data_IF_769784561311
#
_entry.id   IF_769784561311
#
_cell.length_a   1.000
_cell.length_b   1.000
_cell.length_c   1.000
_cell.angle_alpha   90.00
_cell.angle_beta   90.00
_cell.angle_gamma   90.00
#
_symmetry.space_group_name_H-M   'P 1'
#
loop_
_entity.id
_entity.type
_entity.pdbx_description
1 polymer ?
#
# COMPACT_ATOMS: atom_id res chain seq x y z
N UNK A 1 3.43 -79.99 24.84
CA UNK A 1 3.56 -78.05 25.33
C UNK A 1 4.35 -77.50 25.31
N UNK A 2 5.52 -78.20 24.59
CA UNK A 2 6.68 -77.39 23.79
C UNK A 2 6.81 -76.19 22.81
N UNK A 3 5.62 -76.41 22.12
CA UNK A 3 5.19 -75.75 21.12
C UNK A 3 4.20 -74.58 21.30
N UNK A 4 3.90 -74.57 22.28
CA UNK A 4 2.91 -73.35 22.74
C UNK A 4 3.72 -72.27 23.79
N UNK A 5 4.69 -72.25 24.14
CA UNK A 5 4.95 -70.99 24.82
C UNK A 5 6.23 -70.75 23.82
N UNK A 6 6.23 -70.65 22.71
CA UNK A 6 7.16 -69.87 21.40
C UNK A 6 5.66 -68.88 21.38
N UNK A 7 4.51 -69.28 21.35
CA UNK A 7 3.61 -68.18 20.75
C UNK A 7 3.27 -67.38 21.75
N UNK A 8 3.50 -67.50 23.20
CA UNK A 8 3.45 -66.52 24.14
C UNK A 8 4.77 -65.72 24.08
N UNK A 9 5.81 -65.81 23.72
CA UNK A 9 6.69 -65.34 23.41
C UNK A 9 6.76 -63.70 22.10
N UNK A 10 6.04 -64.87 21.31
CA UNK A 10 5.97 -63.99 19.77
C UNK A 10 4.90 -62.70 20.23
N UNK A 11 3.91 -62.72 21.28
CA UNK A 11 2.50 -61.93 21.73
C UNK A 11 3.28 -60.62 22.27
N UNK A 12 4.36 -60.89 23.31
CA UNK A 12 5.02 -59.66 23.75
C UNK A 12 5.97 -58.57 22.69
N UNK A 13 6.40 -59.29 21.85
CA UNK A 13 6.84 -58.88 20.44
C UNK A 13 6.17 -58.07 20.15
N UNK A 14 4.50 -58.10 19.89
CA UNK A 14 3.76 -57.19 19.23
C UNK A 14 2.78 -55.98 19.56
N UNK A 15 3.62 -55.30 20.97
CA UNK A 15 3.11 -54.65 21.88
C UNK A 15 3.90 -53.45 21.64
N UNK A 16 5.17 -53.17 20.59
CA UNK A 16 5.78 -52.36 20.46
C UNK A 16 5.45 -50.77 19.56
N UNK A 17 4.58 -50.63 19.75
CA UNK A 17 4.27 -49.26 18.79
C UNK A 17 3.85 -48.51 19.84
N UNK A 18 4.96 -48.04 20.71
CA UNK A 18 5.02 -46.89 22.15
C UNK A 18 5.07 -45.69 20.76
N UNK A 19 3.77 -45.36 19.93
CA UNK A 19 3.54 -44.31 19.12
C UNK A 19 4.06 -42.79 19.86
N UNK A 20 4.89 -42.96 20.46
CA UNK A 20 5.32 -42.07 21.58
C UNK A 20 4.33 -40.75 21.72
N UNK A 21 3.83 -40.30 22.02
CA UNK A 21 3.13 -39.30 21.79
C UNK A 21 3.71 -37.92 20.96
N UNK A 22 3.33 -37.29 20.03
CA UNK A 22 3.81 -36.04 19.02
C UNK A 22 3.12 -35.46 19.52
N UNK A 23 3.57 -34.57 20.45
CA UNK A 23 3.51 -33.58 21.27
C UNK A 23 3.37 -32.19 19.80
N UNK A 24 2.10 -32.09 18.96
CA UNK A 24 1.63 -30.73 18.15
C UNK A 24 2.16 -29.78 19.54
N UNK A 25 3.17 -28.62 18.94
CA UNK A 25 3.38 -27.44 20.01
C UNK A 25 2.52 -26.27 19.17
N UNK A 26 2.04 -25.90 20.17
CA UNK A 26 1.04 -24.74 19.64
C UNK A 26 1.76 -23.66 19.79
N UNK A 27 2.12 -22.65 18.69
CA UNK A 27 2.78 -21.50 18.35
C UNK A 27 1.63 -20.58 18.18
N UNK A 28 2.48 -19.10 19.08
CA UNK A 28 1.64 -18.38 19.53
C UNK A 28 2.00 -17.27 19.33
N UNK A 29 1.56 -16.44 18.69
CA UNK A 29 2.06 -14.74 18.71
C UNK A 29 0.90 -14.15 18.86
N UNK A 30 -0.24 -14.31 18.99
CA UNK A 30 -1.33 -13.56 19.28
C UNK A 30 -0.68 -12.16 20.22
N UNK A 31 -1.70 -11.06 19.61
CA UNK A 31 -1.16 -9.82 20.23
C UNK A 31 0.52 -9.12 20.08
N UNK A 32 0.68 -9.87 19.57
CA UNK A 32 2.38 -9.67 19.63
C UNK A 32 2.38 -8.81 17.98
N UNK A 33 2.91 -7.19 17.58
CA UNK A 33 3.16 -6.79 16.59
C UNK A 33 4.26 -7.08 15.84
N UNK A 34 4.00 -7.11 14.42
CA UNK A 34 4.80 -7.55 12.84
C UNK A 34 5.89 -6.14 12.94
N UNK A 35 7.04 -6.39 12.70
CA UNK A 35 7.88 -5.42 12.35
C UNK A 35 9.00 -6.11 11.06
N UNK A 36 9.04 -4.88 10.50
CA UNK A 36 10.70 -5.15 9.39
C UNK A 36 11.83 -5.29 9.28
N UNK A 37 12.63 -5.20 8.96
CA UNK A 37 14.72 -5.29 9.09
C UNK A 37 14.65 -4.66 8.07
N UNK A 38 14.44 -3.02 8.35
CA UNK A 38 14.82 -1.84 7.67
C UNK A 38 14.63 -2.15 5.99
N UNK A 39 15.54 -1.97 4.93
CA UNK A 39 15.34 -2.66 3.89
C UNK A 39 15.31 -4.01 3.33
N UNK A 40 15.38 -4.75 4.49
CA UNK A 40 15.46 -6.38 4.27
C UNK A 40 14.26 -7.00 4.41
N UNK A 41 14.20 -8.17 3.31
CA UNK A 41 12.95 -8.97 2.87
C UNK A 41 12.71 -9.75 4.35
N UNK A 42 12.66 -9.14 5.77
CA UNK A 42 12.36 -9.75 6.66
C UNK A 42 11.54 -9.34 7.49
N UNK A 43 10.49 -10.04 7.84
CA UNK A 43 8.96 -9.54 8.64
C UNK A 43 9.10 -10.69 9.99
N UNK A 44 9.44 -9.94 10.73
CA UNK A 44 9.45 -10.62 12.28
C UNK A 44 8.73 -10.20 13.40
N UNK A 45 8.46 -11.18 14.31
CA UNK A 45 7.87 -10.78 15.36
C UNK A 45 8.53 -11.44 16.90
N UNK A 46 8.49 -10.83 17.97
CA UNK A 46 8.96 -11.26 18.82
C UNK A 46 8.42 -11.24 20.04
N UNK A 47 8.03 -12.51 21.22
CA UNK A 47 7.69 -12.68 22.01
C UNK A 47 8.46 -13.32 22.99
N UNK A 48 9.06 -12.26 23.85
CA UNK A 48 9.92 -12.92 25.06
C UNK A 48 10.64 -13.15 24.57
N UNK A 49 11.79 -14.28 24.44
CA UNK A 49 12.93 -15.28 23.82
C UNK A 49 12.11 -16.14 22.97
N UNK A 50 11.39 -15.78 22.47
CA UNK A 50 10.37 -16.59 20.62
C UNK A 50 10.64 -15.52 19.76
N UNK A 51 10.92 -16.28 18.77
CA UNK A 51 10.56 -14.97 17.26
C UNK A 51 10.39 -16.19 16.12
N UNK A 52 9.51 -15.70 15.56
CA UNK A 52 9.19 -15.99 14.26
C UNK A 52 9.14 -15.30 13.25
N UNK A 53 9.63 -15.44 11.92
CA UNK A 53 10.27 -14.55 11.15
C UNK A 53 9.71 -15.28 10.19
N UNK A 54 9.21 -14.03 8.60
CA UNK A 54 8.90 -14.67 7.44
C UNK A 54 10.61 -13.92 6.79
N UNK A 55 11.22 -14.56 6.33
CA UNK A 55 12.64 -13.93 5.56
C UNK A 55 12.35 -14.38 3.96
N UNK A 56 12.60 -13.32 3.12
CA UNK A 56 12.11 -13.81 1.44
C UNK A 56 13.17 -12.47 0.82
N UNK A 57 13.50 -12.77 0.19
CA UNK A 57 14.29 -12.17 -0.93
C UNK A 57 13.70 -10.99 -1.47
N UNK A 58 14.53 -9.98 -1.79
CA UNK A 58 14.02 -8.57 -1.92
C UNK A 58 12.79 -8.23 -2.68
N UNK A 59 13.35 -8.98 -4.08
CA UNK A 59 12.41 -9.19 -5.29
C UNK A 59 11.16 -10.10 -4.70
N UNK A 60 11.24 -10.84 -4.00
CA UNK A 60 9.87 -11.43 -4.05
C UNK A 60 9.30 -10.87 -2.44
N UNK A 61 9.88 -10.36 -1.69
CA UNK A 61 9.03 -9.51 -0.38
C UNK A 61 8.32 -8.11 -1.65
N UNK A 62 9.02 -7.72 -2.38
CA UNK A 62 8.59 -6.23 -3.17
C UNK A 62 7.20 -6.60 -4.21
N UNK A 63 7.50 -7.99 -5.10
CA UNK A 63 6.33 -8.54 -5.78
C UNK A 63 5.10 -8.94 -5.10
N UNK A 64 5.06 -8.84 -3.61
CA UNK A 64 3.77 -9.79 -2.87
C UNK A 64 3.65 -8.86 -1.74
N UNK A 65 4.44 -7.84 -1.37
CA UNK A 65 4.09 -6.79 -0.31
C UNK A 65 3.76 -5.81 -1.20
N UNK A 66 2.94 -6.10 -2.11
CA UNK A 66 2.28 -4.20 -3.03
C UNK A 66 1.28 -4.27 -2.20
N UNK A 67 1.34 -2.58 -2.27
CA UNK A 67 0.90 -1.53 -1.52
C UNK A 67 -0.74 -1.65 -2.84
N UNK A 68 -1.48 -2.47 -2.57
CA UNK A 68 -2.40 -2.95 -3.69
C UNK A 68 -3.67 -3.99 -2.81
N UNK A 69 -5.04 -3.66 -2.88
CA UNK A 69 -6.07 -5.02 -2.17
C UNK A 69 -5.79 -6.06 -2.96
N UNK A 70 -6.00 -7.21 -2.67
CA UNK A 70 -5.45 -8.21 -3.14
C UNK A 70 -5.10 -9.41 -2.67
N UNK A 71 -4.90 -10.87 -3.31
CA UNK A 71 -3.90 -11.93 -2.13
C UNK A 71 -3.17 -12.49 -3.41
N UNK A 72 -2.20 -12.67 -2.66
CA UNK A 72 -0.98 -13.27 -2.88
C UNK A 72 -0.49 -14.46 -2.00
N UNK A 73 0.45 -15.33 -2.94
CA UNK A 73 0.73 -16.75 -2.29
C UNK A 73 2.03 -16.80 -2.39
N UNK A 74 2.86 -17.27 -1.41
CA UNK A 74 4.39 -17.33 -1.62
C UNK A 74 4.71 -18.69 -1.36
N UNK A 75 4.75 -19.64 -2.32
CA UNK A 75 5.80 -20.93 -1.52
C UNK A 75 6.88 -21.31 -1.20
N UNK A 76 7.05 -21.51 -0.03
CA UNK A 76 8.29 -21.79 0.90
C UNK A 76 8.87 -22.70 0.23
N UNK A 77 10.61 -22.12 0.16
CA UNK A 77 11.39 -22.29 -0.68
C UNK A 77 12.79 -22.65 0.44
N UNK A 78 14.31 -23.19 -0.19
CA UNK A 78 14.84 -22.56 0.51
C UNK A 78 15.58 -21.31 0.85
N UNK A 79 15.28 -20.26 0.18
CA UNK A 79 15.16 -18.90 0.27
C UNK A 79 14.46 -18.00 0.42
N UNK A 80 13.32 -18.37 0.11
CA UNK A 80 12.18 -17.73 0.72
C UNK A 80 11.57 -18.70 1.78
N UNK A 81 11.26 -18.12 3.09
CA UNK A 81 11.20 -19.23 4.28
C UNK A 81 10.87 -18.72 5.67
N UNK A 82 10.32 -19.60 6.40
CA UNK A 82 9.68 -19.13 7.37
C UNK A 82 10.82 -19.42 9.05
N UNK A 83 11.20 -19.11 9.75
CA UNK A 83 11.84 -19.70 11.01
C UNK A 83 11.27 -19.25 11.87
N UNK A 84 11.47 -20.27 12.98
CA UNK A 84 10.65 -19.72 14.57
C UNK A 84 11.65 -20.27 15.52
N UNK A 85 12.22 -19.46 16.08
CA UNK A 85 13.47 -18.97 17.35
C UNK A 85 13.42 -19.24 18.56
N UNK A 86 14.17 -20.05 19.02
CA UNK A 86 14.52 -19.55 20.93
C UNK A 86 15.65 -19.58 21.09
N UNK A 87 15.54 -18.64 22.25
CA UNK A 87 16.81 -17.96 22.49
C UNK A 87 17.16 -18.02 23.94
N UNK A 88 18.36 -17.72 24.24
CA UNK A 88 18.13 -17.95 26.05
C UNK A 88 18.36 -16.71 27.24
N UNK A 89 17.48 -15.89 26.44
CA UNK A 89 17.60 -14.56 27.01
C UNK A 89 16.82 -13.45 25.34
N UNK A 90 16.35 -12.48 26.39
CA UNK A 90 16.03 -11.63 25.94
C UNK A 90 16.21 -10.97 24.37
N UNK A 91 15.71 -11.00 23.65
CA UNK A 91 15.78 -10.58 22.34
C UNK A 91 15.14 -9.46 21.60
N UNK A 92 16.16 -8.62 21.30
CA UNK A 92 15.65 -7.29 20.28
C UNK A 92 15.68 -7.40 19.21
N UNK A 93 15.63 -6.18 18.15
CA UNK A 93 15.56 -6.29 16.97
C UNK A 93 16.79 -6.48 16.51
N UNK A 94 17.61 -6.04 17.19
CA UNK A 94 19.31 -6.03 16.83
C UNK A 94 19.20 -7.58 16.41
N UNK A 95 18.88 -8.75 17.79
CA UNK A 95 19.18 -10.37 17.76
C UNK A 95 18.34 -10.29 16.59
N UNK A 96 17.74 -9.73 15.46
CA UNK A 96 16.92 -10.62 14.56
C UNK A 96 17.54 -9.74 13.14
N UNK A 97 17.38 -8.25 13.20
CA UNK A 97 17.78 -7.62 12.32
C UNK A 97 19.54 -7.55 11.77
N UNK A 98 20.11 -7.89 12.76
CA UNK A 98 21.76 -7.41 12.53
C UNK A 98 22.58 -8.25 11.43
N UNK A 99 23.32 -7.44 11.05
CA UNK A 99 24.23 -8.15 9.71
C UNK A 99 25.37 -8.71 11.04
N UNK A 100 25.91 -8.49 11.62
CA UNK A 100 26.03 -9.36 13.00
C UNK A 100 25.46 -9.28 14.04
N UNK A 101 24.96 -10.52 14.17
CA UNK A 101 24.05 -11.02 15.77
C UNK A 101 24.98 -10.73 16.70
N UNK A 102 24.46 -10.46 17.41
CA UNK A 102 25.31 -10.29 19.00
C UNK A 102 25.60 -11.34 19.83
N UNK A 103 26.54 -11.29 20.66
CA UNK A 103 26.93 -12.65 21.09
C UNK A 103 26.22 -13.18 22.33
N UNK A 104 24.59 -12.11 22.37
CA UNK A 104 24.37 -12.43 23.92
C UNK A 104 22.66 -11.51 23.29
N UNK A 105 21.12 -12.09 23.13
CA UNK A 105 21.16 -13.56 23.46
C UNK A 105 21.96 -14.55 22.43
N UNK A 106 22.08 -16.22 22.63
CA UNK A 106 22.43 -17.09 21.41
C UNK A 106 21.04 -17.75 21.19
N UNK A 107 20.65 -18.61 20.26
CA UNK A 107 20.41 -19.40 20.00
C UNK A 107 19.79 -21.04 20.69
N UNK A 108 18.87 -21.11 20.74
CA UNK A 108 18.46 -22.87 21.69
C UNK A 108 18.10 -23.43 20.75
N UNK A 109 17.23 -23.32 19.98
CA UNK A 109 16.74 -24.03 19.30
C UNK A 109 15.71 -23.41 17.62
N UNK A 110 15.88 -24.12 16.82
CA UNK A 110 15.23 -23.22 15.47
C UNK A 110 14.76 -23.99 14.86
N UNK A 111 13.16 -24.07 14.88
CA UNK A 111 12.86 -24.72 13.68
C UNK A 111 12.81 -24.10 12.23
N UNK A 112 13.13 -24.64 11.13
CA UNK A 112 13.04 -23.92 9.87
C UNK A 112 11.55 -24.82 8.97
N UNK A 113 10.61 -23.87 8.08
CA UNK A 113 9.64 -24.64 7.55
C UNK A 113 10.59 -24.92 5.95
N UNK A 114 10.30 -26.21 6.14
CA UNK A 114 10.41 -26.95 4.57
C UNK A 114 9.58 -27.23 3.13
N UNK A 115 8.38 -26.62 3.79
CA UNK A 115 7.44 -26.77 2.66
C UNK A 115 6.07 -26.38 3.36
N UNK A 116 5.24 -25.30 2.44
CA UNK A 116 4.28 -25.17 2.66
C UNK A 116 3.64 -23.73 2.12
N UNK A 117 3.20 -22.80 2.53
CA UNK A 117 2.18 -21.57 2.14
C UNK A 117 2.30 -20.02 2.56
N UNK A 118 3.05 -19.50 2.48
CA UNK A 118 2.54 -17.98 3.01
C UNK A 118 2.18 -17.12 2.23
N UNK A 119 0.22 -16.77 2.71
CA UNK A 119 -1.02 -16.67 1.98
C UNK A 119 -0.65 -15.24 2.57
N UNK A 120 -0.92 -13.68 1.54
CA UNK A 120 -1.27 -12.21 2.27
C UNK A 120 -2.12 -11.95 1.41
N UNK A 121 -3.01 -11.39 2.59
CA UNK A 121 -4.56 -10.62 2.22
C UNK A 121 -4.06 -9.31 2.14
N UNK A 122 -4.11 -8.13 1.27
CA UNK A 122 -4.39 -7.17 1.47
C UNK A 122 -5.25 -6.04 1.23
N UNK A 123 -5.77 -5.16 2.58
CA UNK A 123 -6.78 -4.33 2.49
C UNK A 123 -6.53 -2.82 2.70
N UNK A 124 -7.20 -2.11 2.06
CA UNK A 124 -6.72 -0.40 2.58
C UNK A 124 -7.83 -0.24 3.70
N UNK A 125 -7.06 0.77 4.49
CA UNK A 125 -7.19 1.26 5.62
C UNK A 125 -7.34 3.43 5.43
N UNK A 126 -8.47 3.48 5.53
CA UNK A 126 -8.47 5.13 5.08
C UNK A 126 -8.06 6.05 6.09
N UNK A 127 -7.70 7.41 6.19
CA UNK A 127 -7.46 8.35 6.61
C UNK A 127 -9.54 8.74 7.23
N UNK A 128 -9.27 9.06 8.76
CA UNK A 128 -10.45 9.73 9.02
C UNK A 128 -10.76 10.80 7.86
N UNK A 129 -11.71 11.35 7.45
CA UNK A 129 -12.31 12.32 6.70
C UNK A 129 -12.08 13.42 7.57
N UNK A 130 -11.33 14.65 6.62
CA UNK A 130 -11.17 15.81 6.89
C UNK A 130 -12.74 16.66 7.54
N UNK A 131 -12.47 17.27 8.35
CA UNK A 131 -14.27 17.99 9.00
C UNK A 131 -14.58 19.24 8.14
N UNK A 132 -13.51 19.84 7.18
CA UNK A 132 -13.87 20.82 6.55
C UNK A 132 -14.51 20.26 4.88
N UNK A 133 -13.73 19.64 4.49
CA UNK A 133 -13.31 18.98 3.03
C UNK A 133 -14.30 17.93 2.85
N UNK A 134 -14.32 17.11 4.11
CA UNK A 134 -14.27 15.79 3.86
C UNK A 134 -13.90 14.78 3.01
N UNK A 135 -12.45 15.34 2.86
CA UNK A 135 -11.18 14.73 1.63
C UNK A 135 -10.66 13.26 2.93
N UNK A 136 -10.40 12.14 2.57
CA UNK A 136 -9.38 11.35 2.99
C UNK A 136 -8.96 10.66 2.21
N UNK A 137 -7.93 9.96 2.57
CA UNK A 137 -6.83 9.30 1.89
C UNK A 137 -6.64 7.46 2.47
N UNK A 138 -5.56 6.71 1.98
CA UNK A 138 -4.67 5.83 2.55
C UNK A 138 -4.21 6.53 3.41
N UNK A 139 -4.37 5.64 4.79
CA UNK A 139 -3.59 5.72 5.59
C UNK A 139 -2.59 4.84 5.71
N UNK A 140 -2.66 3.37 5.73
CA UNK A 140 -1.88 2.38 5.64
C UNK A 140 -2.79 1.27 4.90
N UNK A 141 -1.41 0.04 3.87
CA UNK A 141 -1.95 -0.98 3.58
C UNK A 141 -2.26 -1.88 4.65
N UNK A 142 -2.82 -2.77 5.37
CA UNK A 142 -2.83 -4.11 6.01
C UNK A 142 -2.97 -5.33 5.19
N UNK A 143 -1.90 -6.18 6.03
CA UNK A 143 -1.14 -7.52 5.00
C UNK A 143 -1.34 -8.07 6.15
N UNK A 144 -2.67 -9.02 5.93
CA UNK A 144 -2.80 -10.14 6.96
C UNK A 144 -2.54 -11.22 6.01
N UNK A 145 -1.52 -11.73 7.13
CA UNK A 145 -0.87 -13.02 6.90
C UNK A 145 -0.74 -14.29 7.44
N UNK A 146 -1.14 -15.36 6.69
CA UNK A 146 -1.23 -16.85 6.94
C UNK A 146 -0.29 -17.96 6.26
N UNK A 147 -0.04 -18.37 7.11
CA UNK A 147 0.95 -20.07 6.98
C UNK A 147 0.45 -21.14 6.95
N UNK A 148 -0.01 -21.61 5.77
CA UNK A 148 -0.66 -22.89 4.93
C UNK A 148 -0.23 -23.80 4.93
N UNK A 149 -0.48 -25.50 5.66
CA UNK A 149 0.63 -26.59 5.26
C UNK A 149 2.04 -26.26 5.47
N UNK A 150 2.15 -25.45 6.48
CA UNK A 150 3.75 -25.66 6.84
C UNK A 150 4.07 -26.50 7.55
N UNK A 151 5.36 -27.27 6.73
CA UNK A 151 5.88 -28.39 7.45
C UNK A 151 7.19 -27.52 8.45
N UNK A 152 7.18 -27.92 9.43
CA UNK A 152 8.32 -27.45 10.07
C UNK A 152 9.23 -28.50 10.57
N UNK A 153 10.39 -28.15 10.60
CA UNK A 153 11.67 -29.35 10.49
C UNK A 153 11.86 -28.82 12.07
N UNK A 154 12.06 -29.74 13.52
CA UNK A 154 12.68 -29.26 14.66
C UNK A 154 12.91 -30.16 14.88
N UNK A 155 13.98 -30.15 15.97
CA UNK A 155 14.91 -30.90 16.63
C UNK A 155 14.29 -32.24 17.05
N UNK A 156 13.06 -32.17 17.28
CA UNK A 156 12.38 -33.47 17.71
C UNK A 156 11.70 -34.24 16.78
N UNK A 157 11.79 -33.91 15.23
CA UNK A 157 11.00 -34.20 14.12
C UNK A 157 10.53 -33.55 13.56
N UNK A 158 9.51 -33.72 12.69
CA UNK A 158 8.59 -33.21 11.65
C UNK A 158 7.43 -32.18 12.26
N UNK A 159 7.01 -31.41 12.12
CA UNK A 159 5.62 -31.02 12.20
C UNK A 159 4.64 -29.99 11.39
N UNK A 160 3.47 -30.86 11.00
CA UNK A 160 2.69 -29.74 9.95
C UNK A 160 1.82 -28.92 10.40
N UNK A 161 1.74 -28.10 10.63
CA UNK A 161 0.18 -26.97 10.98
C UNK A 161 -0.40 -26.02 9.87
N UNK A 162 -1.39 -25.20 10.39
CA UNK A 162 -1.34 -24.01 9.67
C UNK A 162 -1.32 -23.06 10.56
N UNK A 163 -0.51 -22.05 10.80
CA UNK A 163 -0.86 -20.67 11.44
C UNK A 163 -1.01 -19.13 11.00
N UNK A 164 -1.65 -18.39 11.84
CA UNK A 164 -1.93 -17.26 11.40
C UNK A 164 -0.67 -16.35 12.33
N UNK A 165 0.09 -15.50 11.14
CA UNK A 165 1.56 -14.39 11.22
C UNK A 165 0.15 -13.36 11.92
N UNK A 166 -0.74 -13.01 11.17
CA UNK A 166 -1.05 -11.41 11.46
C UNK A 166 -1.46 -10.75 10.95
N UNK A 167 -1.30 -9.54 11.35
CA UNK A 167 -1.34 -8.35 10.33
C UNK A 167 0.54 -7.67 10.58
N UNK A 168 0.32 -7.01 9.45
CA UNK A 168 1.67 -6.39 8.99
C UNK A 168 1.41 -5.08 8.28
N UNK A 169 1.64 -4.05 8.52
CA UNK A 169 1.06 -2.29 7.94
C UNK A 169 2.50 -2.38 7.19
N UNK A 170 2.46 -1.30 5.79
CA UNK A 170 3.27 -0.61 5.00
C UNK A 170 2.21 0.91 4.68
N UNK A 171 3.25 1.86 4.34
CA UNK A 171 2.65 3.11 4.21
C UNK A 171 2.74 3.42 2.95
N UNK A 172 0.84 4.05 2.65
CA UNK A 172 1.40 4.56 0.73
C UNK A 172 2.41 5.45 0.86
N UNK A 173 2.47 6.14 -0.57
CA UNK A 173 3.36 7.29 -1.04
C UNK A 173 2.68 8.27 -0.36
N UNK A 174 3.34 9.49 -0.06
CA UNK A 174 2.54 10.49 0.41
C UNK A 174 1.92 11.49 -0.61
N UNK A 175 0.80 11.37 -0.94
CA UNK A 175 -0.15 12.59 -1.93
C UNK A 175 0.41 13.87 -2.01
N UNK A 176 0.93 14.80 -2.78
CA UNK A 176 1.52 16.61 -2.28
C UNK A 176 -0.74 16.85 -2.94
N UNK A 177 -1.27 17.19 -2.16
CA UNK A 177 -2.73 17.29 -2.35
C UNK A 177 -2.59 19.11 -2.12
N UNK A 178 -2.41 19.66 -1.71
CA UNK A 178 -2.02 21.30 -1.56
C UNK A 178 -1.45 22.44 -2.89
N UNK A 179 -2.26 22.29 -3.56
CA UNK A 179 -2.14 23.19 -4.50
C UNK A 179 -2.68 24.51 -4.22
N UNK A 180 -1.57 25.56 -4.73
CA UNK A 180 -1.83 26.98 -4.74
C UNK A 180 -2.76 27.59 -5.07
N UNK A 181 -3.73 27.67 -4.90
CA UNK A 181 -5.04 28.31 -5.74
C UNK A 181 -4.75 29.71 -6.83
N UNK A 182 -3.49 30.31 -6.52
CA UNK A 182 -3.11 31.53 -7.58
C UNK A 182 -1.91 31.17 -8.60
N UNK A 183 -2.02 29.71 -8.77
CA UNK A 183 -1.37 29.08 -10.03
C UNK A 183 -2.19 28.39 -10.58
N UNK A 184 -3.04 28.56 -10.87
CA UNK A 184 -3.74 27.71 -11.74
C UNK A 184 -3.96 28.26 -13.05
N UNK A 185 -3.59 27.62 -14.03
CA UNK A 185 -3.05 28.16 -15.12
C UNK A 185 -4.25 27.73 -16.95
N UNK A 186 -4.40 28.22 -17.70
CA UNK A 186 -5.17 27.34 -18.92
C UNK A 186 -3.85 27.43 -20.39
N UNK A 187 -3.99 26.27 -20.37
CA UNK A 187 -3.41 26.04 -21.63
C UNK A 187 -3.67 27.01 -22.60
N UNK A 188 -2.45 27.69 -23.89
CA UNK A 188 -3.20 28.33 -25.11
C UNK A 188 -4.29 27.80 -25.90
N UNK A 189 -4.30 26.29 -26.23
CA UNK A 189 -5.59 25.75 -26.19
C UNK A 189 -6.91 25.76 -25.55
N UNK A 190 -6.82 26.68 -24.63
CA UNK A 190 -8.54 26.67 -23.77
C UNK A 190 -9.04 25.18 -23.14
N UNK A 191 -7.91 24.52 -23.86
CA UNK A 191 -9.34 23.24 -23.55
C UNK A 191 -8.05 22.51 -21.84
N UNK A 192 -7.34 23.01 -21.78
CA UNK A 192 -6.16 22.02 -20.37
C UNK A 192 -5.91 23.33 -19.58
N UNK A 193 -6.58 22.91 -18.34
CA UNK A 193 -6.62 23.47 -16.90
C UNK A 193 -5.46 22.64 -16.35
N UNK A 194 -4.49 23.54 -15.62
CA UNK A 194 -3.11 22.72 -14.40
C UNK A 194 -2.60 23.98 -13.50
N UNK A 195 -2.23 22.87 -12.42
CA UNK A 195 -2.22 23.45 -11.12
C UNK A 195 -1.06 22.75 -10.59
N UNK A 196 -0.16 23.26 -10.23
CA UNK A 196 1.53 22.66 -9.72
C UNK A 196 1.54 22.92 -8.12
N UNK A 197 1.60 21.94 -6.86
CA UNK A 197 2.08 22.32 -5.56
C UNK A 197 3.09 23.28 -5.71
N UNK A 198 3.52 24.18 -4.62
CA UNK A 198 4.52 25.19 -4.65
C UNK A 198 6.28 24.32 -4.04
N UNK A 199 5.69 23.04 -3.63
CA UNK A 199 7.28 22.26 -3.62
C UNK A 199 7.76 21.74 -5.70
N UNK A 200 6.55 21.90 -6.37
CA UNK A 200 6.74 21.23 -7.79
C UNK A 200 6.69 20.15 -7.98
N UNK A 201 6.70 19.27 -6.67
CA UNK A 201 6.14 17.70 -6.43
C UNK A 201 5.29 17.33 -7.09
N UNK A 202 3.97 17.86 -7.23
CA UNK A 202 3.11 17.33 -7.96
C UNK A 202 2.16 18.26 -8.70
N UNK A 203 1.33 17.65 -9.36
CA UNK A 203 0.63 18.68 -10.69
C UNK A 203 -0.75 17.63 -10.61
N UNK A 204 -1.74 18.74 -10.83
CA UNK A 204 -3.36 18.62 -11.26
C UNK A 204 -3.94 19.08 -12.72
N UNK A 205 -4.67 18.42 -13.28
CA UNK A 205 -4.73 18.54 -14.64
C UNK A 205 -6.37 18.42 -14.69
N UNK A 206 -6.83 19.19 -15.46
CA UNK A 206 -8.24 19.00 -16.30
C UNK A 206 -7.61 18.87 -17.88
N UNK A 207 -8.47 17.90 -18.44
CA UNK A 207 -7.76 18.02 -20.06
C UNK A 207 -9.29 18.02 -20.90
N UNK A 208 -9.60 17.99 -22.08
CA UNK A 208 -10.72 17.97 -22.93
C UNK A 208 -11.43 19.12 -22.19
N UNK A 209 -11.59 20.12 -20.97
CA UNK A 209 -12.37 21.18 -20.57
C UNK A 209 -13.20 21.66 -21.59
N UNK A 210 -14.66 21.14 -20.99
CA UNK A 210 -16.21 21.53 -21.44
C UNK A 210 -15.70 23.53 -22.23
N UNK A 211 -15.94 23.50 -23.09
CA UNK A 211 -15.98 25.04 -23.29
C UNK A 211 -16.91 26.19 -22.79
N UNK A 212 -18.34 25.37 -23.03
CA UNK A 212 -19.39 26.04 -22.05
C UNK A 212 -18.93 26.27 -20.67
N UNK A 213 -18.31 25.40 -19.86
CA UNK A 213 -17.77 26.06 -18.65
C UNK A 213 -17.27 27.86 -18.66
N UNK A 214 -16.66 27.98 -19.62
CA UNK A 214 -15.73 29.27 -19.89
C UNK A 214 -16.61 30.27 -20.36
N UNK A 215 -18.16 30.57 -20.41
CA UNK A 215 -18.87 30.82 -21.73
C UNK A 215 -18.59 32.49 -20.67
N UNK A 216 -18.97 33.33 -21.33
CA UNK A 216 -18.97 35.23 -20.52
C UNK A 216 -19.81 35.85 -20.69
N UNK A 217 -21.06 35.65 -21.51
CA UNK A 217 -22.07 36.59 -22.59
C UNK A 217 -22.60 36.54 -20.72
N UNK A 218 -23.36 38.07 -20.80
CA UNK A 218 -24.21 38.91 -20.00
C UNK A 218 -24.88 37.77 -18.93
N UNK A 219 -25.71 37.05 -19.79
CA UNK A 219 -26.20 35.41 -18.94
C UNK A 219 -25.79 35.15 -17.88
N UNK A 220 -24.54 34.33 -18.34
CA UNK A 220 -23.20 33.52 -17.76
C UNK A 220 -22.41 34.26 -16.89
N UNK A 221 -22.57 35.58 -16.61
CA UNK A 221 -21.47 36.34 -15.80
C UNK A 221 -22.10 35.74 -14.36
N UNK A 222 -21.34 35.72 -13.21
CA UNK A 222 -21.59 35.73 -11.64
C UNK A 222 -22.44 34.01 -11.23
N UNK A 223 -22.73 33.41 -12.49
CA UNK A 223 -23.66 32.30 -12.55
C UNK A 223 -22.75 31.61 -12.35
N UNK A 224 -22.46 30.32 -11.67
CA UNK A 224 -21.74 28.60 -11.75
C UNK A 224 -22.18 27.71 -12.49
N UNK A 225 -21.30 27.16 -13.23
CA UNK A 225 -21.93 26.55 -14.33
C UNK A 225 -20.75 25.05 -13.92
N UNK A 226 -21.58 24.31 -13.89
CA UNK A 226 -21.24 22.74 -13.49
C UNK A 226 -21.22 21.84 -14.75
N UNK A 227 -19.84 20.72 -14.69
CA UNK A 227 -19.56 19.85 -15.82
C UNK A 227 -19.37 18.90 -14.96
N UNK A 228 -19.63 17.60 -15.45
CA UNK A 228 -19.23 16.18 -14.74
C UNK A 228 -17.79 15.99 -15.21
N UNK A 229 -16.94 15.40 -13.97
CA UNK A 229 -15.70 14.82 -14.44
C UNK A 229 -15.93 13.60 -15.25
N UNK A 230 -15.56 13.57 -16.37
CA UNK A 230 -15.79 12.11 -17.21
C UNK A 230 -13.48 11.58 -17.48
N UNK A 231 -14.20 10.88 -18.59
CA UNK A 231 -13.20 9.81 -18.46
C UNK A 231 -12.27 10.46 -19.86
N UNK A 232 -12.98 11.84 -20.87
CA UNK A 232 -12.65 12.65 -21.62
C UNK A 232 -12.54 13.84 -21.97
N UNK A 233 -14.11 14.58 -21.42
CA UNK A 233 -14.73 15.47 -21.48
C UNK A 233 -14.47 16.02 -19.35
N UNK A 234 -13.68 17.04 -19.41
CA UNK A 234 -13.29 17.99 -18.26
C UNK A 234 -12.25 16.71 -17.10
N UNK A 235 -11.75 15.74 -18.17
CA UNK A 235 -11.00 14.69 -17.31
C UNK A 235 -10.02 15.23 -16.46
N UNK A 236 -10.09 14.78 -15.15
CA UNK A 236 -9.26 15.22 -14.17
C UNK A 236 -8.25 14.33 -13.34
N UNK A 237 -7.33 14.68 -13.74
CA UNK A 237 -5.94 13.49 -13.35
C UNK A 237 -4.79 14.12 -12.38
N UNK A 238 -4.41 13.62 -11.20
CA UNK A 238 -3.45 13.84 -10.37
C UNK A 238 -2.22 13.35 -11.01
N UNK A 239 -0.67 13.56 -11.12
CA UNK A 239 0.48 13.28 -11.20
C UNK A 239 1.55 13.77 -9.81
N UNK A 240 1.95 12.73 -9.85
CA UNK A 240 2.96 12.83 -8.45
C UNK A 240 4.47 12.77 -9.69
N UNK A 241 5.45 13.57 -9.28
CA UNK A 241 6.56 13.28 -10.06
C UNK A 241 7.99 12.86 -9.40
N UNK A 242 8.96 11.89 -10.06
CA UNK A 242 10.30 11.67 -9.51
C UNK A 242 10.96 12.56 -9.22
N UNK A 243 11.28 13.71 -9.72
CA UNK A 243 11.51 15.32 -8.76
C UNK A 243 10.74 16.47 -9.24
N UNK A 244 11.26 17.43 -8.35
CA UNK A 244 9.75 18.52 -8.54
C UNK A 244 10.19 19.15 -9.88
N UNK A 245 8.94 19.43 -10.40
CA UNK A 245 8.87 20.19 -11.98
C UNK A 245 9.31 21.80 -11.24
N UNK A 246 10.33 22.18 -12.38
CA UNK A 246 10.34 23.59 -11.97
C UNK A 246 9.46 24.51 -12.93
N UNK A 247 9.60 26.10 -12.34
CA UNK A 247 8.20 27.10 -13.01
C UNK A 247 8.04 27.11 -14.39
N UNK A 248 9.70 27.06 -14.76
CA UNK A 248 9.84 27.15 -16.45
C UNK A 248 9.39 26.00 -17.28
N UNK A 249 8.95 25.14 -16.62
CA UNK A 249 8.79 23.88 -17.24
C UNK A 249 7.26 23.53 -17.03
N UNK A 250 6.56 24.10 -16.36
CA UNK A 250 4.78 23.78 -16.43
C UNK A 250 4.18 23.99 -17.39
N UNK A 251 4.32 25.21 -18.66
CA UNK A 251 3.62 24.93 -19.53
C UNK A 251 4.08 24.32 -20.45
N UNK A 252 5.58 23.85 -20.80
CA UNK A 252 5.52 22.93 -21.38
C UNK A 252 5.54 21.38 -21.31
N UNK A 253 5.17 21.37 -19.67
CA UNK A 253 4.65 19.41 -19.24
C UNK A 253 3.24 19.52 -19.81
N UNK A 254 2.81 20.62 -19.04
CA UNK A 254 0.96 20.50 -19.42
C UNK A 254 0.30 20.48 -20.39
N UNK A 255 1.05 21.60 -21.29
CA UNK A 255 0.12 21.85 -22.87
C UNK A 255 1.17 21.68 -24.22
N UNK A 256 2.55 21.35 -24.01
CA UNK A 256 3.48 20.66 -25.24
C UNK A 256 3.36 19.16 -24.97
N UNK A 257 3.10 18.54 -23.71
CA UNK A 257 3.11 17.32 -23.26
C UNK A 257 4.95 16.53 -23.20
N UNK A 258 5.97 17.57 -22.53
CA UNK A 258 6.96 17.03 -22.21
C UNK A 258 6.38 15.74 -20.89
N UNK A 259 7.86 14.49 -21.27
CA UNK A 259 7.62 13.53 -19.78
C UNK A 259 8.44 13.61 -19.18
N UNK A 260 9.01 14.81 -19.10
CA UNK A 260 10.11 15.26 -17.87
C UNK A 260 9.84 16.54 -16.88
N UNK A 261 9.53 15.96 -15.25
CA UNK A 261 10.17 15.09 -14.77
C UNK A 261 9.43 13.35 -15.07
N UNK A 262 9.72 12.36 -14.49
CA UNK A 262 9.21 11.30 -14.56
C UNK A 262 7.64 11.68 -14.18
N UNK A 263 6.54 10.44 -14.12
CA UNK A 263 5.60 10.30 -13.21
C UNK A 263 5.49 9.37 -12.35
N UNK A 264 5.95 9.20 -11.11
CA UNK A 264 5.85 7.83 -10.21
C UNK A 264 4.50 7.59 -9.77
N UNK A 265 3.46 8.39 -9.72
CA UNK A 265 2.46 7.85 -9.68
C UNK A 265 1.25 8.96 -10.37
N UNK A 266 0.43 8.21 -11.00
CA UNK A 266 -0.96 9.06 -11.40
C UNK A 266 -2.53 8.45 -11.22
N UNK A 267 -3.41 9.28 -11.31
CA UNK A 267 -4.38 8.99 -10.45
C UNK A 267 -5.20 10.02 -11.05
N UNK A 268 -6.00 8.60 -11.67
CA UNK A 268 -7.58 9.22 -12.45
C UNK A 268 -9.20 9.88 -11.79
N UNK A 269 -9.56 11.22 -11.78
CA UNK A 269 -10.90 11.13 -11.44
C UNK A 269 -11.91 10.65 -11.95
N UNK A 270 -12.52 9.50 -11.33
CA UNK A 270 -13.64 8.34 -11.35
C UNK A 270 -15.15 8.99 -11.66
N UNK A 271 -15.23 9.96 -10.43
CA UNK A 271 -15.92 10.94 -10.56
C UNK A 271 -15.86 12.51 -9.62
N UNK A 272 -16.97 12.87 -9.20
CA UNK A 272 -17.09 14.66 -9.44
C UNK A 272 -17.32 15.25 -10.61
N UNK A 273 -17.41 17.03 -10.02
CA UNK A 273 -18.24 18.07 -10.75
C UNK A 273 -17.00 19.08 -10.89
N UNK A 274 -17.08 19.33 -12.46
CA UNK A 274 -16.12 21.09 -11.88
C UNK A 274 -17.04 21.98 -12.59
N UNK A 275 -16.77 23.27 -11.39
CA UNK A 275 -17.59 23.85 -11.35
C UNK A 275 -16.69 25.49 -11.86
N UNK A 276 -17.49 26.08 -12.21
CA UNK A 276 -17.25 27.62 -13.24
C UNK A 276 -17.69 28.34 -12.74
N UNK A 277 -17.09 29.66 -11.95
CA UNK A 277 -17.94 30.77 -11.79
C UNK A 277 -16.85 32.06 -12.63
N UNK A 278 -17.19 32.82 -13.66
CA UNK A 278 -16.85 33.73 -14.19
C UNK A 278 -17.32 35.24 -13.58
N UNK A 279 -16.26 36.09 -13.49
CA UNK A 279 -16.34 37.42 -13.41
C UNK A 279 -16.04 38.44 -14.11
N UNK A 280 -16.22 39.35 -14.22
CA UNK A 280 -15.47 40.48 -14.90
C UNK A 280 -14.19 41.67 -14.18
N UNK A 281 -13.71 41.49 -14.73
CA UNK A 281 -12.05 41.80 -14.45
C UNK A 281 -11.75 43.29 -15.12
N UNK A 282 -12.19 43.77 -16.11
CA UNK A 282 -12.31 44.55 -17.27
C UNK A 282 -12.72 44.40 -18.60
N UNK A 283 -12.60 45.51 -19.46
CA UNK A 283 -13.27 45.42 -20.81
C UNK A 283 -12.87 44.83 -21.37
N UNK A 284 -13.49 43.25 -21.65
CA UNK A 284 -12.87 41.95 -22.27
C UNK A 284 -12.35 41.36 -21.54
N UNK A 285 -12.37 41.59 -20.59
CA UNK A 285 -11.39 40.30 -19.49
C UNK A 285 -12.03 39.77 -18.10
N UNK A 286 -12.22 38.66 -18.01
CA UNK A 286 -12.94 37.56 -17.06
C UNK A 286 -11.87 37.07 -15.89
N UNK A 287 -11.98 37.10 -14.63
CA UNK A 287 -11.69 36.14 -14.02
C UNK A 287 -12.59 34.82 -13.94
N UNK A 288 -11.66 33.67 -13.96
CA UNK A 288 -12.79 32.58 -13.73
C UNK A 288 -12.33 31.71 -12.47
N UNK A 289 -13.24 31.64 -11.69
CA UNK A 289 -12.79 30.47 -10.47
C UNK A 289 -13.38 29.14 -10.57
N UNK A 290 -12.42 28.05 -9.97
CA UNK A 290 -13.10 27.06 -10.31
C UNK A 290 -12.54 26.02 -9.32
N UNK A 291 -13.43 25.17 -9.12
CA UNK A 291 -14.05 23.68 -8.19
C UNK A 291 -14.26 22.82 -8.55
N UNK A 292 -13.61 22.09 -7.98
CA UNK A 292 -13.94 20.45 -7.64
C UNK A 292 -14.71 19.99 -6.81
N UNK A 293 -16.25 19.51 -6.90
CA UNK A 293 -16.87 18.53 -5.96
C UNK A 293 -16.48 17.64 -5.74
N UNK A 294 -17.07 16.80 -5.34
CA UNK A 294 -17.17 15.31 -4.77
C UNK A 294 -15.93 14.14 -5.15
N UNK A 295 -15.20 15.22 -6.05
CA UNK A 295 -13.94 13.95 -6.64
C UNK A 295 -13.52 12.95 -6.35
N UNK A 296 -13.62 11.76 -6.65
CA UNK A 296 -12.51 10.46 -6.62
C UNK A 296 -11.47 10.09 -7.17
N UNK A 297 -10.59 10.21 -7.23
CA UNK A 297 -9.48 9.51 -7.48
C UNK A 297 -9.00 8.37 -7.41
N UNK A 298 -8.96 7.42 -8.60
CA UNK A 298 -8.47 6.00 -8.70
C UNK A 298 -7.04 5.56 -9.36
N UNK A 299 -6.64 4.66 -9.14
CA UNK A 299 -4.89 3.99 -9.62
C UNK A 299 -4.70 2.36 -8.93
N UNK A 300 -5.16 1.73 -10.07
CA UNK A 300 -5.74 0.83 -9.72
C UNK A 300 -6.64 0.47 -8.52
N UNK A 301 -6.31 -0.78 -7.52
CA UNK A 301 -7.64 -0.53 -6.84
C UNK A 301 -7.91 0.52 -5.62
N UNK A 302 -6.63 1.24 -5.56
CA UNK A 302 -6.21 2.29 -4.73
C UNK A 302 -6.85 3.64 -5.23
N UNK A 303 -7.88 4.36 -4.14
CA UNK A 303 -8.74 5.05 -4.54
C UNK A 303 -8.31 6.04 -3.37
N UNK A 304 -8.92 7.75 -3.47
CA UNK A 304 -8.78 8.65 -2.67
C UNK A 304 -10.07 9.68 -3.20
N UNK A 305 -10.14 10.28 -1.81
CA UNK A 305 -11.39 11.34 -2.03
C UNK A 305 -10.79 12.87 -2.04
N UNK A 306 -11.09 13.14 -3.05
CA UNK A 306 -10.35 14.99 -2.48
C UNK A 306 -10.97 15.71 -2.33
N UNK A 307 -12.27 15.69 -1.99
CA UNK A 307 -12.83 16.33 -1.17
C UNK A 307 -14.32 16.92 -1.59
N UNK A 308 -15.42 17.35 -0.71
CA UNK A 308 -16.76 17.71 -0.97
C UNK A 308 -16.91 19.20 -1.83
N UNK A 309 -15.94 19.98 -1.75
CA UNK A 309 -15.76 21.74 -2.35
C UNK A 309 -14.51 21.63 -2.40
N UNK A 310 -13.58 21.79 -3.08
CA UNK A 310 -12.25 22.36 -2.71
C UNK A 310 -12.08 23.71 -4.05
N UNK A 311 -11.38 24.33 -3.51
CA UNK A 311 -10.92 25.73 -4.81
C UNK A 311 -9.63 25.41 -5.28
N UNK A 312 -9.93 24.69 -6.54
CA UNK A 312 -8.78 24.29 -7.33
C UNK A 312 -7.69 25.30 -8.32
N UNK A 313 -8.30 26.88 -8.01
CA UNK A 313 -8.01 28.17 -8.20
C UNK A 313 -8.59 29.21 -8.93
N UNK A 314 -7.98 30.19 -9.57
CA UNK A 314 -8.54 31.30 -10.08
C UNK A 314 -7.53 31.60 -11.29
N UNK A 315 -7.95 31.94 -12.85
CA UNK A 315 -7.22 32.63 -13.95
C UNK A 315 -7.98 33.65 -14.57
N UNK A 316 -6.89 34.54 -15.11
CA UNK A 316 -7.46 35.53 -15.65
C UNK A 316 -7.57 35.31 -17.36
N UNK A 317 -8.87 35.51 -18.11
CA UNK A 317 -8.11 35.81 -19.60
C UNK A 317 -9.03 36.90 -20.07
#
# INVERSE_FOLDING_TARGET
MKKLFGIFILVFLLNGCDDGDVLVENINFDNVSAAKCGDKGIIYKIKDTEVIQIILSPTVYDANFVNEPGEKTIAITSGDMVRYRFYNGTVTSASVCGDLQPATPTIDSEWIATSGTIVITTSIIYTEPDATTGAYQVARYNHYIQLKNITWNKPEGQQVQDFVFGDYSTLPNTLGLSFNTNLLQICPSNTTLYNVTDSGNAGLQVTGLDPALLTTDSANLDVPKTGTIGATTNKLTYKLFATPLTEDAYESYFCSGSDTPAVTEEWTAVSGTIEVTSTSAGVGIFRHTVRLKNATFKRGENTFYYGNDILYGTFVR
#
